data_IF_827360028346
#
_entry.id   IF_827360028346
#
_cell.length_a   1.000
_cell.length_b   1.000
_cell.length_c   1.000
_cell.angle_alpha   90.00
_cell.angle_beta   90.00
_cell.angle_gamma   90.00
#
_symmetry.space_group_name_H-M   'P 1'
#
loop_
_entity.id
_entity.type
_entity.pdbx_description
1 polymer ?
#
# COMPACT_ATOMS: atom_id res chain seq x y z
N UNK A 1 -10.06 -15.05 19.87
CA UNK A 1 -9.19 -13.81 19.29
C UNK A 1 -10.41 -13.62 18.20
N UNK A 2 -10.45 -12.11 17.84
CA UNK A 2 -11.34 -11.51 16.51
C UNK A 2 -10.67 -11.70 15.36
N UNK A 3 -11.50 -12.02 14.76
CA UNK A 3 -10.93 -12.53 13.17
C UNK A 3 -10.13 -11.11 12.68
N UNK A 4 -8.97 -11.01 11.87
CA UNK A 4 -8.73 -9.64 11.72
C UNK A 4 -9.24 -8.63 10.46
N UNK A 5 -8.56 -7.34 10.76
CA UNK A 5 -8.87 -6.68 9.68
C UNK A 5 -7.90 -6.30 8.47
N UNK A 6 -8.16 -6.15 7.00
CA UNK A 6 -7.68 -5.63 6.25
C UNK A 6 -7.80 -4.34 5.96
N UNK A 7 -6.69 -3.21 5.75
CA UNK A 7 -6.49 -2.35 5.64
C UNK A 7 -5.80 -1.69 4.06
N UNK A 8 -6.53 -1.29 3.12
CA UNK A 8 -5.51 -1.85 1.79
C UNK A 8 -5.26 0.11 1.46
N UNK A 9 -4.50 0.40 1.34
CA UNK A 9 -4.16 1.62 1.35
C UNK A 9 -3.33 1.83 -0.64
N UNK A 10 -4.28 2.19 -1.12
CA UNK A 10 -4.10 2.68 -2.81
C UNK A 10 -2.94 3.70 -3.21
N UNK A 11 -2.44 3.26 -4.48
CA UNK A 11 -1.34 4.37 -5.24
C UNK A 11 -2.03 5.65 -5.36
N UNK A 12 -0.86 6.49 -5.74
CA UNK A 12 -0.67 8.12 -6.62
C UNK A 12 -1.45 8.11 -7.25
N UNK A 13 -2.33 8.75 -7.22
CA UNK A 13 -3.54 9.25 -8.72
C UNK A 13 -4.45 8.55 -8.23
N UNK A 14 -4.96 7.44 -7.31
CA UNK A 14 -5.92 6.55 -7.40
C UNK A 14 -6.46 6.97 -6.45
N UNK A 15 -7.44 5.19 -6.29
CA UNK A 15 -8.90 5.37 -5.43
C UNK A 15 -9.38 4.10 -5.03
N UNK A 16 -10.20 3.57 -4.21
CA UNK A 16 -10.47 2.44 -3.23
C UNK A 16 -10.96 1.48 -4.70
N UNK A 17 -11.67 2.54 -6.30
CA UNK A 17 -11.90 1.70 -7.43
C UNK A 17 -10.95 0.98 -8.23
N UNK A 18 -9.60 1.36 -7.86
CA UNK A 18 -8.35 0.58 -8.18
C UNK A 18 -8.74 -1.24 -8.24
N UNK A 19 -8.07 -1.40 -9.63
CA UNK A 19 -8.36 -3.15 -9.85
C UNK A 19 -8.13 -3.99 -8.57
N UNK A 20 -6.80 -3.64 -8.33
CA UNK A 20 -6.10 -4.79 -7.15
C UNK A 20 -7.24 -4.34 -5.70
N UNK A 21 -7.85 -3.41 -5.35
CA UNK A 21 -8.47 -3.00 -4.07
C UNK A 21 -9.97 -3.47 -4.81
N UNK A 22 -10.61 -3.31 -5.38
CA UNK A 22 -11.91 -3.62 -6.03
C UNK A 22 -11.60 -5.74 -5.78
N UNK A 23 -10.65 -6.38 -6.44
CA UNK A 23 -10.39 -7.80 -6.71
C UNK A 23 -10.33 -8.33 -5.26
N UNK A 24 -9.72 -7.70 -4.45
CA UNK A 24 -9.37 -8.26 -2.91
C UNK A 24 -10.77 -7.58 -2.41
N UNK A 25 -11.65 -7.43 -2.36
CA UNK A 25 -12.35 -6.95 -1.77
C UNK A 25 -13.59 -7.77 -2.34
N UNK A 26 -14.01 -8.01 -3.29
CA UNK A 26 -14.58 -8.83 -4.14
C UNK A 26 -14.69 -10.10 -3.60
N UNK A 27 -13.22 -10.65 -3.36
CA UNK A 27 -12.36 -12.00 -3.20
C UNK A 27 -12.85 -12.06 -1.44
N UNK A 28 -12.76 -11.21 -0.44
CA UNK A 28 -13.11 -11.10 1.24
C UNK A 28 -14.83 -11.42 0.92
N UNK A 29 -16.17 -10.44 -0.06
CA UNK A 29 -17.18 -11.06 0.18
C UNK A 29 -17.76 -12.17 -0.17
N UNK A 30 -16.81 -12.60 -0.99
CA UNK A 30 -17.04 -14.11 -1.79
C UNK A 30 -16.37 -15.32 -0.81
N UNK A 31 -16.22 -15.14 0.36
CA UNK A 31 -15.57 -15.58 1.76
C UNK A 31 -16.30 -15.51 2.97
N UNK A 32 -17.61 -14.80 2.81
CA UNK A 32 -17.78 -13.77 3.79
C UNK A 32 -17.31 -12.82 4.86
N UNK A 33 -16.68 -12.33 3.84
CA UNK A 33 -15.47 -11.80 5.17
C UNK A 33 -15.43 -9.98 4.60
N UNK A 34 -16.42 -9.41 4.01
CA UNK A 34 -16.48 -7.87 3.87
C UNK A 34 -16.55 -7.21 4.44
N UNK A 35 -16.51 -7.48 6.34
CA UNK A 35 -16.87 -6.58 6.99
C UNK A 35 -14.99 -6.42 7.65
N UNK A 36 -14.42 -7.22 7.24
CA UNK A 36 -13.30 -7.69 7.56
C UNK A 36 -12.45 -6.79 6.38
N UNK A 37 -12.66 -5.87 5.17
CA UNK A 37 -12.03 -4.89 4.35
C UNK A 37 -12.36 -3.93 4.45
N UNK A 38 -11.05 -3.04 4.20
CA UNK A 38 -11.93 -1.21 4.04
C UNK A 38 -10.42 -0.99 3.03
N UNK A 39 -10.88 -0.33 2.01
CA UNK A 39 -9.74 0.59 1.36
C UNK A 39 -10.43 2.04 1.41
N UNK A 40 -9.87 3.35 2.30
CA UNK A 40 -10.29 4.65 2.58
C UNK A 40 -10.09 4.95 0.87
N UNK A 41 -10.71 5.97 0.65
CA UNK A 41 -10.34 6.97 -0.29
C UNK A 41 -8.90 7.93 0.16
N UNK A 42 -7.59 7.64 -0.23
CA UNK A 42 -6.52 8.83 0.38
C UNK A 42 -6.90 9.77 -0.52
N UNK A 43 -6.56 11.07 0.71
CA UNK A 43 -6.22 12.27 0.10
C UNK A 43 -4.84 12.59 -0.45
N UNK A 44 -4.88 13.39 -1.60
CA UNK A 44 -3.41 13.22 -2.24
C UNK A 44 -2.27 14.21 -1.62
N UNK A 45 -2.47 14.57 -0.39
CA UNK A 45 -1.85 15.39 0.67
C UNK A 45 -1.41 14.13 1.87
N UNK A 46 -0.21 14.01 1.70
CA UNK A 46 0.19 12.78 2.46
C UNK A 46 0.36 12.71 3.95
N UNK A 47 0.01 13.79 4.74
CA UNK A 47 -0.05 13.59 5.68
C UNK A 47 -1.56 13.59 6.32
N UNK A 48 -2.49 14.23 5.39
CA UNK A 48 -3.96 13.67 5.73
C UNK A 48 -4.52 12.15 5.05
N UNK A 49 -3.38 11.53 4.40
CA UNK A 49 -3.32 10.18 4.05
C UNK A 49 -3.20 9.03 4.99
N UNK A 50 -1.97 9.45 5.70
CA UNK A 50 -1.56 9.04 6.84
C UNK A 50 -2.68 9.18 7.92
N UNK A 51 -3.49 10.24 8.54
CA UNK A 51 -4.35 10.23 9.61
C UNK A 51 -5.23 9.70 8.89
N UNK A 52 -5.90 9.41 7.91
CA UNK A 52 -7.04 8.71 7.47
C UNK A 52 -6.59 6.88 8.02
N UNK A 53 -5.44 6.50 7.86
CA UNK A 53 -5.00 5.46 8.32
C UNK A 53 -5.11 5.34 9.56
N UNK A 54 -4.66 6.05 10.01
CA UNK A 54 -4.25 5.98 11.67
C UNK A 54 -5.82 6.17 12.56
N UNK A 55 -6.80 6.66 11.90
CA UNK A 55 -8.08 6.74 12.49
C UNK A 55 -8.41 5.30 12.21
N UNK A 56 -8.17 4.49 11.17
CA UNK A 56 -8.69 3.14 11.17
C UNK A 56 -8.27 1.73 11.99
N UNK A 57 -7.13 2.58 12.06
CA UNK A 57 -6.24 1.33 12.92
C UNK A 57 -6.82 1.74 14.37
N UNK A 58 -6.68 3.27 15.08
CA UNK A 58 -7.27 3.43 16.27
C UNK A 58 -8.83 3.35 16.68
N UNK A 59 -9.40 3.05 15.49
CA UNK A 59 -10.85 2.24 16.07
C UNK A 59 -11.36 1.10 15.54
N UNK A 60 -10.05 0.55 15.18
CA UNK A 60 -10.74 -1.36 15.02
C UNK A 60 -10.43 -2.06 16.51
N UNK A 61 -11.25 -2.69 16.56
CA UNK A 61 -11.12 -3.66 17.98
C UNK A 61 -10.86 -5.49 17.70
N UNK A 62 -10.28 -5.51 16.31
CA UNK A 62 -9.61 -6.46 15.87
C UNK A 62 -8.09 -6.11 15.39
N UNK A 63 -6.96 -7.16 15.22
CA UNK A 63 -5.79 -6.59 14.70
C UNK A 63 -5.83 -6.80 13.14
N UNK A 64 -4.86 -5.06 13.13
CA UNK A 64 -4.88 -4.63 11.65
C UNK A 64 -3.92 -5.64 10.94
N UNK A 65 -4.26 -5.93 9.36
CA UNK A 65 -3.16 -6.19 8.44
C UNK A 65 -3.04 -4.89 7.21
N UNK A 66 -1.83 -4.34 7.32
CA UNK A 66 -2.16 -3.22 5.93
C UNK A 66 -1.91 -3.99 4.92
N UNK A 67 -2.39 -3.52 3.32
CA UNK A 67 -2.02 -4.03 2.46
C UNK A 67 -2.16 -2.37 1.89
N UNK A 68 -0.73 -2.23 0.89
CA UNK A 68 -0.11 -0.97 0.64
C UNK A 68 0.05 -1.41 -0.73
N UNK A 69 -0.30 -0.93 -2.06
CA UNK A 69 0.48 -0.81 -3.81
C UNK A 69 1.16 0.76 -4.15
N UNK A 70 2.20 0.23 -4.39
CA UNK A 70 2.98 1.92 -5.00
C UNK A 70 2.95 2.85 -3.67
N UNK A 71 2.74 3.99 -4.32
CA UNK A 71 2.35 4.76 -3.05
C UNK A 71 1.75 4.60 -1.51
N UNK A 72 0.72 3.85 -1.63
CA UNK A 72 -0.10 3.39 -0.69
C UNK A 72 1.15 2.26 0.13
N UNK A 73 1.92 1.42 -0.46
CA UNK A 73 3.15 0.60 -0.09
C UNK A 73 3.98 1.20 1.09
N UNK A 74 4.27 2.56 0.83
CA UNK A 74 5.31 3.71 1.59
C UNK A 74 4.07 4.22 3.08
N UNK A 75 2.97 3.99 3.07
CA UNK A 75 1.81 4.92 3.50
C UNK A 75 1.76 3.74 4.55
N UNK A 76 1.45 2.45 4.20
CA UNK A 76 1.77 1.15 5.12
C UNK A 76 2.93 0.57 5.44
N UNK A 77 4.31 0.85 5.09
CA UNK A 77 5.13 0.58 6.00
C UNK A 77 5.47 1.78 6.80
N UNK A 78 4.74 3.34 6.88
CA UNK A 78 4.88 4.00 8.02
C UNK A 78 4.22 3.75 9.03
N UNK A 79 2.90 3.61 8.80
CA UNK A 79 2.10 3.13 10.07
C UNK A 79 2.08 1.77 10.53
N UNK A 80 2.51 0.46 9.72
CA UNK A 80 3.04 -0.38 10.24
C UNK A 80 4.22 -0.63 11.22
N UNK A 81 5.45 0.04 11.05
CA UNK A 81 6.05 0.35 12.36
C UNK A 81 5.32 1.76 13.43
N UNK A 82 4.68 2.62 13.11
CA UNK A 82 4.05 3.41 14.24
C UNK A 82 3.02 2.71 15.03
N UNK A 83 2.75 1.85 14.49
CA UNK A 83 1.37 0.48 15.22
C UNK A 83 1.77 -1.01 15.55
N UNK A 84 3.42 -1.06 15.22
CA UNK A 84 3.74 -2.59 15.24
C UNK A 84 2.80 -3.32 14.37
N UNK A 85 2.48 -3.33 13.45
CA UNK A 85 1.86 -3.96 12.46
C UNK A 85 2.11 -4.73 11.44
N UNK A 86 1.57 -5.58 11.05
CA UNK A 86 2.01 -6.32 9.45
C UNK A 86 1.59 -6.09 8.39
N UNK A 87 2.14 -5.94 7.27
CA UNK A 87 1.68 -5.39 6.14
C UNK A 87 2.05 -6.48 4.82
N UNK A 88 1.07 -6.34 4.28
CA UNK A 88 1.91 -6.80 2.57
C UNK A 88 2.06 -5.90 1.57
N UNK A 89 2.98 -5.12 1.20
CA UNK A 89 3.58 -4.50 0.09
C UNK A 89 3.83 -4.64 -1.62
N UNK A 90 2.53 -4.12 -2.51
CA UNK A 90 2.75 -4.86 -3.65
C UNK A 90 3.53 -3.60 -5.02
N UNK A 91 4.41 -3.66 -5.22
CA UNK A 91 4.86 -2.88 -6.09
C UNK A 91 5.79 -1.61 -4.98
N UNK A 92 6.12 -1.41 -4.01
CA UNK A 92 6.14 -0.65 -3.04
C UNK A 92 6.70 0.44 -3.52
N UNK A 93 6.51 2.17 -3.37
CA UNK A 93 7.55 3.28 -3.75
C UNK A 93 8.23 2.96 -2.08
N UNK A 94 9.65 2.91 -2.41
CA UNK A 94 11.14 3.18 -1.84
C UNK A 94 10.95 4.39 -1.86
N UNK A 95 10.36 5.19 -1.07
CA UNK A 95 10.33 6.59 -1.20
C UNK A 95 11.93 7.55 -1.05
N UNK A 96 12.59 7.14 -0.20
CA UNK A 96 14.45 7.77 0.53
C UNK A 96 15.01 7.28 -1.09
N UNK A 97 14.53 6.66 -1.89
CA UNK A 97 15.43 6.30 -3.28
C UNK A 97 14.66 6.33 -4.70
N UNK A 98 13.69 7.84 -4.31
CA UNK A 98 12.85 8.20 -5.29
C UNK A 98 13.03 9.73 -5.90
N UNK A 99 13.18 10.26 -6.87
CA UNK A 99 13.69 11.97 -7.07
C UNK A 99 12.12 12.12 -7.25
N UNK A 100 11.31 12.54 -6.11
CA UNK A 100 10.38 12.70 -5.60
C UNK A 100 9.85 14.09 -6.67
N UNK A 101 11.10 15.28 -7.32
CA UNK A 101 10.80 15.96 -7.73
C UNK A 101 10.08 15.88 -9.24
N UNK A 102 10.19 14.86 -9.96
CA UNK A 102 9.54 14.41 -11.19
C UNK A 102 8.37 14.24 -11.34
N UNK A 103 7.17 14.47 -9.86
CA UNK A 103 6.06 14.27 -9.55
C UNK A 103 5.43 15.37 -9.24
N UNK A 104 6.49 16.28 -8.69
CA UNK A 104 5.59 17.76 -8.75
C UNK A 104 5.11 18.33 -9.89
N UNK A 105 4.02 19.08 -10.08
CA UNK A 105 2.95 19.47 -10.76
C UNK A 105 1.54 19.10 -10.42
N UNK A 106 1.16 19.51 -11.56
CA UNK A 106 -0.88 19.45 -11.58
C UNK A 106 -0.79 17.75 -12.13
N UNK A 107 -1.69 16.80 -11.36
CA UNK A 107 -2.25 15.52 -11.40
C UNK A 107 -3.85 15.57 -11.64
N UNK A 108 -4.56 14.55 -12.09
CA UNK A 108 -5.86 13.53 -12.10
C UNK A 108 -5.34 12.23 -11.68
N UNK A 109 -6.44 12.68 -10.62
CA UNK A 109 -7.00 10.87 -9.55
C UNK A 109 -7.58 10.51 -11.25
N UNK A 110 -7.31 9.14 -11.48
CA UNK A 110 -7.43 8.64 -12.91
C UNK A 110 -8.95 7.82 -12.39
N UNK A 111 -9.92 7.79 -11.67
CA UNK A 111 -10.86 7.16 -10.92
C UNK A 111 -11.88 8.27 -10.89
N UNK A 112 -11.43 9.51 -9.86
CA UNK A 112 -12.09 10.30 -9.79
C UNK A 112 -12.77 11.25 -11.06
N UNK A 113 -11.16 11.67 -11.74
CA UNK A 113 -11.17 12.96 -12.61
C UNK A 113 -10.92 13.96 -11.51
N UNK A 114 -10.46 13.84 -10.75
CA UNK A 114 -10.28 15.19 -9.65
C UNK A 114 -8.56 15.75 -9.75
N UNK A 115 -9.15 16.92 -10.13
CA UNK A 115 -7.65 17.28 -10.45
C UNK A 115 -7.29 17.85 -9.17
N UNK A 116 -5.89 17.68 -8.66
CA UNK A 116 -4.90 18.15 -7.36
C UNK A 116 -3.61 18.83 -7.75
N UNK A 117 -2.70 19.79 -6.94
CA UNK A 117 -0.89 19.09 -7.10
C UNK A 117 -0.65 19.06 -6.24
N UNK A 118 0.64 18.09 -7.06
CA UNK A 118 1.15 17.88 -5.55
C UNK A 118 3.10 18.87 -5.88
N UNK A 119 3.17 18.77 -4.25
CA UNK A 119 4.16 20.14 -4.03
C UNK A 119 5.15 19.35 -3.21
N UNK A 120 6.04 20.72 -3.18
CA UNK A 120 7.16 20.28 -2.42
C UNK A 120 7.22 20.17 -1.09
N UNK A 121 5.87 20.60 -0.48
CA UNK A 121 5.85 20.56 0.61
C UNK A 121 5.41 18.92 1.01
N UNK A 122 4.33 18.35 -0.26
CA UNK A 122 4.00 16.87 0.00
C UNK A 122 5.16 16.58 -0.29
N UNK A 123 6.01 16.77 -1.28
CA UNK A 123 7.23 15.74 -1.01
C UNK A 123 7.82 15.67 0.77
N UNK A 124 7.90 16.95 0.87
CA UNK A 124 8.76 17.09 2.07
C UNK A 124 8.18 15.85 3.25
N UNK A 125 6.70 16.21 2.86
CA UNK A 125 5.72 15.03 4.24
C UNK A 125 6.47 13.65 3.83
N UNK A 126 6.22 13.26 2.48
CA UNK A 126 6.80 11.79 2.30
C UNK A 126 8.21 11.18 2.56
N UNK A 127 8.81 12.47 2.94
CA UNK A 127 10.72 11.98 3.56
C UNK A 127 10.19 11.70 4.81
N UNK A 128 9.76 12.76 5.27
CA UNK A 128 9.66 12.54 7.05
C UNK A 128 8.54 11.33 7.56
N UNK A 129 8.26 10.92 6.43
CA UNK A 129 7.43 9.58 6.53
C UNK A 129 8.14 8.05 6.15
N UNK A 130 9.38 8.32 6.05
CA UNK A 130 10.02 7.29 5.51
C UNK A 130 10.42 6.62 7.00
N UNK A 131 10.51 5.73 6.58
CA UNK A 131 10.39 4.21 8.20
C UNK A 131 11.24 2.83 7.64
N UNK A 132 12.27 2.68 8.21
CA UNK A 132 12.98 1.53 8.17
C UNK A 132 12.06 0.18 8.81
N UNK A 133 12.44 -0.42 7.92
CA UNK A 133 11.49 -1.90 8.34
C UNK A 133 11.87 -2.34 8.97
N UNK A 134 11.06 -3.26 9.84
CA UNK A 134 11.42 -4.10 10.80
C UNK A 134 10.98 -5.29 10.37
N UNK A 135 11.84 -6.40 9.83
CA UNK A 135 11.88 -7.55 9.13
C UNK A 135 10.71 -8.30 9.28
N UNK A 136 10.60 -8.73 10.13
CA UNK A 136 9.14 -10.22 11.03
C UNK A 136 8.02 -9.69 10.63
N UNK A 137 7.57 -8.33 10.02
CA UNK A 137 6.32 -7.67 9.69
C UNK A 137 5.86 -7.57 8.29
N UNK A 138 6.94 -7.81 8.04
CA UNK A 138 6.84 -7.39 5.80
C UNK A 138 6.49 -8.64 5.03
N UNK A 139 6.03 -8.70 4.18
CA UNK A 139 5.36 -9.58 2.93
C UNK A 139 5.26 -8.58 1.99
N UNK A 140 7.01 -8.46 1.02
CA UNK A 140 6.90 -8.00 -0.40
C UNK A 140 6.49 -8.65 -1.45
N UNK A 141 5.86 -8.16 -2.39
CA UNK A 141 5.21 -8.93 -4.00
C UNK A 141 5.83 -8.03 -5.08
N UNK A 142 6.77 -8.40 -5.66
CA UNK A 142 7.74 -7.65 -6.79
C UNK A 142 7.35 -8.28 -7.81
N UNK A 143 7.30 -7.50 -9.30
CA UNK A 143 7.51 -7.98 -10.08
C UNK A 143 8.43 -6.92 -11.04
N UNK A 144 9.43 -7.73 -11.92
CA UNK A 144 10.98 -7.29 -12.14
C UNK A 144 10.57 -6.09 -13.61
N UNK A 145 9.14 -6.80 -13.88
CA UNK A 145 8.80 -5.45 -15.22
C UNK A 145 7.84 -4.31 -14.86
N UNK A 146 8.40 -4.06 -13.50
CA UNK A 146 7.55 -2.73 -13.02
C UNK A 146 8.14 -1.42 -13.71
N UNK A 147 7.49 -0.92 -14.67
CA UNK A 147 7.76 -0.02 -15.63
C UNK A 147 7.70 1.47 -15.28
N UNK A 148 7.24 1.54 -13.72
CA UNK A 148 7.27 2.61 -12.83
C UNK A 148 8.35 2.71 -12.42
N UNK A 149 8.24 1.74 -11.63
CA UNK A 149 9.62 2.02 -10.18
C UNK A 149 10.46 0.78 -10.38
N UNK A 150 12.10 0.87 -10.07
CA UNK A 150 12.92 0.40 -9.91
C UNK A 150 12.45 -1.03 -9.12
N UNK A 151 12.19 -1.88 -9.39
CA UNK A 151 11.85 -2.86 -8.03
C UNK A 151 12.91 -3.21 -7.46
N UNK A 152 14.34 -3.37 -7.58
CA UNK A 152 15.55 -3.09 -6.73
C UNK A 152 15.55 -2.04 -5.41
N UNK A 153 15.11 -1.11 -5.63
CA UNK A 153 14.67 -0.17 -4.87
C UNK A 153 14.00 -0.51 -3.69
N UNK A 154 12.81 -1.02 -4.18
CA UNK A 154 12.32 -1.84 -3.04
C UNK A 154 12.69 -2.86 -2.34
N UNK A 155 13.48 -3.84 -3.39
CA UNK A 155 14.23 -5.04 -2.70
C UNK A 155 15.49 -5.09 -1.64
N UNK A 156 15.84 -3.82 -2.20
CA UNK A 156 16.78 -3.38 -1.62
C UNK A 156 16.79 -2.91 0.17
N UNK A 157 15.65 -1.91 -0.36
CA UNK A 157 14.86 -1.08 0.86
C UNK A 157 14.09 -1.93 1.88
N UNK A 158 13.54 -2.96 1.59
CA UNK A 158 13.20 -3.93 2.68
C UNK A 158 14.10 -5.21 2.38
N UNK A 159 15.59 -5.07 2.16
CA UNK A 159 16.30 -6.12 2.86
C UNK A 159 16.02 -7.26 3.95
N UNK A 160 16.20 -7.97 3.92
CA UNK A 160 15.50 -8.89 5.15
C UNK A 160 14.25 -9.44 5.45
N UNK A 161 13.31 -8.84 4.96
CA UNK A 161 12.09 -9.16 4.75
C UNK A 161 11.70 -9.93 4.16
N UNK A 162 10.20 -10.65 3.95
CA UNK A 162 9.69 -12.12 3.30
C UNK A 162 9.74 -11.28 1.63
N UNK A 163 9.76 -11.82 0.54
CA UNK A 163 9.95 -10.76 0.00
C UNK A 163 9.54 -12.19 -1.75
N UNK A 164 8.63 -12.15 -2.17
CA UNK A 164 8.02 -12.83 -3.93
C UNK A 164 8.56 -11.70 -5.19
N UNK A 165 9.43 -12.41 -5.45
CA UNK A 165 9.97 -11.06 -7.12
C UNK A 165 9.34 -12.21 -7.73
N UNK A 166 8.34 -11.65 -8.91
CA UNK A 166 8.49 -12.52 -10.15
C UNK A 166 8.82 -11.62 -11.14
N UNK A 167 9.59 -12.89 -11.84
CA UNK A 167 9.96 -12.06 -13.41
C UNK A 167 9.14 -11.82 -14.40
N UNK A 168 9.04 -10.75 -14.85
CA UNK A 168 8.26 -9.92 -15.95
C UNK A 168 7.36 -9.08 -15.17
N UNK A 169 6.04 -9.31 -15.48
CA UNK A 169 4.23 -8.03 -15.35
C UNK A 169 4.73 -7.13 -15.14
N UNK A 170 3.99 -6.08 -14.71
CA UNK A 170 3.88 -4.80 -14.72
C UNK A 170 4.07 -3.82 -13.19
N UNK A 171 3.80 -2.54 -13.17
CA UNK A 171 3.54 -1.46 -12.04
C UNK A 171 2.56 -2.22 -11.50
N UNK A 172 1.16 -2.97 -12.22
CA UNK A 172 -0.15 -2.86 -11.69
C UNK A 172 -0.12 -4.74 -10.91
N UNK A 173 0.83 -4.78 -10.97
CA UNK A 173 1.16 -6.44 -10.65
C UNK A 173 0.00 -7.03 -10.70
N UNK A 174 0.31 -7.70 -12.58
CA UNK A 174 -1.06 -8.17 -12.80
C UNK A 174 -1.39 -9.87 -12.30
N UNK A 175 -0.06 -10.20 -11.78
CA UNK A 175 -0.36 -11.96 -10.47
C UNK A 175 -1.07 -11.71 -9.47
N UNK A 176 -1.72 -10.28 -9.17
CA UNK A 176 -2.25 -9.85 -7.77
C UNK A 176 -3.38 -11.25 -7.70
N UNK A 177 -4.52 -11.19 -8.07
CA UNK A 177 -5.61 -12.77 -7.90
C UNK A 177 -4.48 -13.69 -7.30
N UNK A 178 -3.64 -14.49 -7.96
CA UNK A 178 -3.23 -15.48 -7.33
C UNK A 178 -2.94 -15.67 -6.17
N UNK A 179 -2.24 -14.21 -5.54
CA UNK A 179 -1.95 -14.09 -4.05
C UNK A 179 -3.11 -13.48 -2.99
N UNK A 180 -3.88 -13.23 -4.01
CA UNK A 180 -5.30 -12.61 -2.63
C UNK A 180 -5.36 -13.91 -1.56
N UNK A 181 -5.86 -15.19 -2.12
CA UNK A 181 -5.96 -16.34 -0.58
C UNK A 181 -4.50 -16.09 0.46
N UNK A 182 -3.29 -16.23 -0.82
CA UNK A 182 -2.12 -15.63 0.96
C UNK A 182 -2.03 -14.35 1.61
N UNK A 183 -2.73 -13.40 0.74
CA UNK A 183 -2.99 -12.66 1.60
C UNK A 183 -3.92 -12.40 2.55
N UNK A 184 -4.94 -13.24 2.46
CA UNK A 184 -5.96 -13.08 3.82
C UNK A 184 -6.00 -13.99 4.62
N UNK A 185 -5.21 -15.08 4.30
CA UNK A 185 -4.54 -15.80 5.47
C UNK A 185 -3.04 -14.59 6.22
N UNK A 186 -2.43 -14.43 5.49
CA UNK A 186 -1.29 -13.77 5.90
C UNK A 186 -2.13 -12.31 6.96
N UNK A 187 -2.96 -12.23 7.03
CA UNK A 187 -3.55 -11.20 7.83
C UNK A 187 -4.79 -11.98 9.07
N UNK A 188 -4.67 -13.14 8.91
CA UNK A 188 -5.37 -14.53 9.91
C UNK A 188 -7.19 -14.24 9.43
N UNK A 189 -7.25 -14.15 8.31
CA UNK A 189 -8.74 -14.46 7.76
C UNK A 189 -8.68 -15.85 7.18
#
# INVERSE_FOLDING_TARGET
MGRGLIVYLHGFCSSPASWKARLLAEEMARRGLAEHFVCPQLSPVPAEAVASGSRLIEAAEAPVTLVGSSLGGHYANFLAEKYGLKAVLINPAAVDRLNLAKFIGDHTNFHTGEAFGFTESHAAQLRAQVSQPTPSRYWLLLETGDEVLDYRQAQDFYAGCRQTILAGGDHGFANFPEFMPQIIEFAGL
#
